data_IF_149514870241
#
_entry.id   IF_149514870241
#
_cell.length_a   1.000
_cell.length_b   1.000
_cell.length_c   1.000
_cell.angle_alpha   90.00
_cell.angle_beta   90.00
_cell.angle_gamma   90.00
#
_symmetry.space_group_name_H-M   'P 1'
#
loop_
_entity.id
_entity.type
_entity.pdbx_description
1 polymer ?
#
# COMPACT_ATOMS: atom_id res chain seq x y z
N UNK A 1 -2.40 23.99 -7.23
CA UNK A 1 -2.69 21.96 -6.63
C UNK A 1 -2.92 22.47 -4.98
N UNK A 2 -4.08 21.83 -4.93
CA UNK A 2 -4.79 21.69 -3.41
C UNK A 2 -5.28 20.08 -3.27
N UNK A 3 -4.88 19.16 -4.09
CA UNK A 3 -5.45 18.23 -4.00
C UNK A 3 -4.42 17.21 -3.76
N UNK A 4 -4.24 16.08 -2.96
CA UNK A 4 -3.04 14.95 -2.50
C UNK A 4 -3.96 13.70 -2.76
N UNK A 5 -3.35 12.76 -2.92
CA UNK A 5 -3.43 11.02 -2.99
C UNK A 5 -2.33 10.54 -2.44
N UNK A 6 -2.39 9.60 -1.72
CA UNK A 6 -1.52 9.09 -0.88
C UNK A 6 -1.32 7.69 -2.12
N UNK A 7 -0.03 7.04 -2.41
CA UNK A 7 0.70 5.90 -2.97
C UNK A 7 1.44 5.07 -2.58
N UNK A 8 1.16 3.84 -2.75
CA UNK A 8 1.85 2.73 -2.81
C UNK A 8 3.45 2.74 -3.14
N UNK A 9 4.39 2.69 -2.65
CA UNK A 9 6.07 2.99 -2.77
C UNK A 9 6.34 2.20 -4.28
N UNK A 10 5.49 1.07 -4.13
CA UNK A 10 5.89 0.42 -5.66
C UNK A 10 5.75 0.79 -7.15
N UNK A 11 4.47 1.52 -6.76
CA UNK A 11 3.50 1.99 -7.67
C UNK A 11 4.76 3.32 -8.45
N UNK A 12 5.82 4.41 -8.00
CA UNK A 12 6.59 5.40 -7.81
C UNK A 12 7.78 4.44 -8.07
N UNK A 13 8.30 3.56 -7.57
CA UNK A 13 9.86 2.72 -7.66
C UNK A 13 9.37 1.55 -7.54
N UNK A 14 9.03 0.54 -8.28
CA UNK A 14 9.17 -0.46 -9.03
C UNK A 14 10.28 -1.23 -8.87
N UNK A 15 11.51 -0.81 -8.20
CA UNK A 15 12.50 -1.49 -7.97
C UNK A 15 12.72 -2.24 -6.96
N UNK A 16 11.58 -1.61 -5.73
CA UNK A 16 11.85 -2.04 -4.19
C UNK A 16 10.64 -2.95 -4.15
N UNK A 17 9.76 -3.93 -5.23
CA UNK A 17 9.02 -4.97 -5.23
C UNK A 17 9.96 -6.26 -4.65
N UNK A 18 9.44 -7.51 -4.40
CA UNK A 18 9.85 -8.52 -4.13
C UNK A 18 10.56 -9.01 -5.67
N UNK A 19 12.11 -9.60 -5.59
CA UNK A 19 12.25 -10.79 -6.66
C UNK A 19 10.87 -11.52 -7.85
N UNK A 20 11.54 -10.86 -9.00
CA UNK A 20 10.77 -11.83 -10.07
C UNK A 20 9.05 -11.39 -10.10
N UNK A 21 8.92 -10.82 -9.16
CA UNK A 21 7.14 -10.22 -9.22
C UNK A 21 6.93 -9.09 -10.80
N UNK A 22 5.73 -9.63 -11.24
CA UNK A 22 5.10 -8.77 -12.41
C UNK A 22 5.20 -7.37 -12.16
N UNK A 23 5.82 -6.75 -13.33
CA UNK A 23 5.74 -5.65 -13.89
C UNK A 23 4.30 -4.25 -13.32
N UNK A 24 4.12 -3.90 -12.93
CA UNK A 24 3.41 -2.61 -12.77
C UNK A 24 2.97 -1.70 -13.03
N UNK A 25 2.00 -1.57 -14.00
CA UNK A 25 1.66 -0.31 -14.55
C UNK A 25 1.54 0.75 -14.34
N UNK A 26 2.24 1.90 -14.51
CA UNK A 26 2.26 3.23 -13.77
C UNK A 26 1.62 4.10 -14.34
N UNK A 27 0.63 3.94 -15.41
CA UNK A 27 -0.52 5.26 -16.30
C UNK A 27 -0.96 6.26 -14.87
N UNK A 28 -1.70 5.27 -14.16
CA UNK A 28 -2.60 5.98 -13.08
C UNK A 28 -1.48 7.04 -12.63
N UNK A 29 -0.19 6.86 -12.32
CA UNK A 29 0.97 7.93 -11.61
C UNK A 29 0.93 9.13 -12.46
N UNK A 30 1.18 8.86 -14.31
CA UNK A 30 1.03 9.79 -15.38
C UNK A 30 -0.36 10.79 -15.36
N UNK A 31 -1.13 9.96 -15.19
CA UNK A 31 -2.68 10.51 -14.93
C UNK A 31 -2.95 11.26 -13.58
N UNK A 32 -2.34 11.31 -12.71
CA UNK A 32 -1.97 11.99 -11.65
C UNK A 32 -1.08 13.33 -11.77
N UNK A 33 -0.32 13.02 -12.55
CA UNK A 33 0.86 14.51 -12.57
C UNK A 33 -0.01 15.09 -13.71
N UNK A 34 -0.43 14.46 -14.92
CA UNK A 34 -1.18 15.08 -15.63
C UNK A 34 -2.21 16.34 -15.13
N UNK A 35 -2.51 15.50 -14.59
CA UNK A 35 -3.80 16.35 -13.46
C UNK A 35 -3.75 17.41 -12.59
N UNK A 36 -2.23 18.00 -12.51
CA UNK A 36 -1.89 18.55 -10.94
C UNK A 36 -2.17 18.11 -9.09
N UNK A 37 -2.28 16.56 -9.55
CA UNK A 37 -2.72 15.87 -8.62
C UNK A 37 -1.30 15.67 -7.76
N UNK A 38 -1.44 16.13 -6.35
CA UNK A 38 -0.04 15.97 -5.33
C UNK A 38 0.07 14.68 -4.89
N UNK A 39 1.63 13.61 -5.06
CA UNK A 39 1.48 12.28 -4.57
C UNK A 39 2.51 12.28 -3.39
N UNK A 40 1.66 11.84 -2.07
CA UNK A 40 2.36 11.17 -0.85
C UNK A 40 2.04 10.25 -0.81
N UNK A 41 3.59 9.84 -1.12
CA UNK A 41 3.89 8.50 -0.78
C UNK A 41 4.52 7.91 0.06
N UNK A 42 3.69 6.63 0.35
CA UNK A 42 3.68 6.11 1.40
C UNK A 42 5.06 5.00 1.73
N UNK A 43 5.59 4.78 2.53
CA UNK A 43 6.61 3.43 2.72
C UNK A 43 6.62 2.72 2.45
N UNK A 44 7.32 1.37 1.68
CA UNK A 44 6.34 0.14 1.74
C UNK A 44 7.04 -0.48 3.06
N UNK A 45 6.37 -1.10 3.69
CA UNK A 45 6.66 -1.55 5.06
C UNK A 45 7.61 -2.71 4.56
N UNK A 46 7.70 -3.45 3.51
CA UNK A 46 8.44 -4.74 3.31
C UNK A 46 9.29 -4.71 2.70
N UNK A 47 9.63 -3.03 1.99
CA UNK A 47 11.10 -2.47 1.67
C UNK A 47 11.87 -2.43 2.84
N UNK A 48 11.19 -1.25 3.91
CA UNK A 48 11.75 -0.98 5.23
C UNK A 48 11.74 -1.89 6.02
N UNK A 49 11.06 -2.86 5.93
CA UNK A 49 11.75 -4.30 7.22
C UNK A 49 13.24 -5.23 5.95
N UNK A 50 13.14 -5.15 5.31
CA UNK A 50 13.80 -5.76 4.31
C UNK A 50 14.14 -5.42 2.43
N UNK A 51 14.95 -5.20 1.97
CA UNK A 51 15.22 -4.46 0.81
C UNK A 51 14.83 -5.51 -0.50
N UNK A 52 15.95 -6.11 -0.16
CA UNK A 52 16.41 -7.01 -1.58
C UNK A 52 15.60 -8.36 -0.77
N UNK A 53 14.32 -9.11 -1.15
CA UNK A 53 13.36 -9.75 -0.54
C UNK A 53 13.02 -10.85 -1.68
N UNK A 54 12.69 -12.23 -1.14
CA UNK A 54 11.94 -13.13 -2.17
C UNK A 54 10.39 -12.83 -1.67
N UNK A 55 9.16 -13.09 -3.34
CA UNK A 55 7.69 -13.12 -2.67
C UNK A 55 7.99 -13.75 -1.20
N UNK A 56 6.99 -13.25 -0.41
CA UNK A 56 6.27 -13.67 0.93
C UNK A 56 5.03 -13.88 1.05
N UNK A 57 4.89 -14.57 1.65
CA UNK A 57 3.15 -14.57 2.15
C UNK A 57 2.97 -13.80 3.21
N UNK A 58 1.69 -13.45 3.18
CA UNK A 58 1.01 -13.07 4.68
C UNK A 58 1.66 -13.18 6.19
N UNK A 59 1.51 -15.30 6.32
CA UNK A 59 2.01 -15.62 7.10
C UNK A 59 3.55 -15.54 7.48
N UNK A 60 4.16 -15.17 6.34
CA UNK A 60 5.97 -14.76 6.40
C UNK A 60 5.85 -13.77 7.56
N UNK A 61 5.00 -12.61 7.54
CA UNK A 61 5.16 -11.40 7.48
C UNK A 61 4.13 -11.38 8.99
N UNK A 62 3.88 -12.74 9.88
CA UNK A 62 3.14 -12.58 10.72
C UNK A 62 3.68 -12.87 12.33
N UNK A 63 4.50 -12.29 12.23
CA UNK A 63 5.02 -11.79 13.72
C UNK A 63 4.86 -10.81 14.36
N UNK A 64 5.64 -10.60 15.48
CA UNK A 64 4.95 -9.71 16.76
C UNK A 64 6.11 -8.78 16.41
N UNK A 65 7.29 -9.00 15.72
CA UNK A 65 8.39 -7.94 15.16
C UNK A 65 7.54 -6.84 14.28
N UNK A 66 7.45 -7.63 13.08
CA UNK A 66 7.00 -7.05 12.13
C UNK A 66 5.54 -6.38 12.26
N UNK A 67 4.41 -6.88 12.94
CA UNK A 67 3.51 -6.54 13.23
C UNK A 67 3.58 -4.82 14.24
N UNK A 68 4.68 -4.94 15.43
CA UNK A 68 5.21 -3.36 15.46
C UNK A 68 5.90 -2.71 14.71
N UNK A 69 6.60 -3.03 13.81
CA UNK A 69 7.11 -2.55 12.71
C UNK A 69 6.15 -1.74 11.87
N UNK A 70 5.02 -2.27 11.33
CA UNK A 70 4.06 -1.69 10.66
C UNK A 70 3.04 -0.85 11.15
N UNK A 71 3.25 -1.33 12.60
CA UNK A 71 2.25 0.05 14.04
C UNK A 71 3.55 1.27 13.80
N UNK A 72 4.25 1.05 13.79
CA UNK A 72 5.57 2.10 13.89
C UNK A 72 5.48 3.33 12.89
N UNK A 73 5.74 2.16 12.07
CA UNK A 73 5.10 3.13 10.30
C UNK A 73 3.84 3.81 10.03
N UNK A 74 2.82 3.43 10.72
CA UNK A 74 1.14 3.73 10.24
C UNK A 74 1.40 5.10 11.24
N UNK A 75 1.65 5.50 12.71
CA UNK A 75 1.67 6.39 13.62
C UNK A 75 2.45 7.60 12.45
N UNK A 76 3.63 7.29 12.11
CA UNK A 76 4.24 8.28 11.44
C UNK A 76 3.74 8.62 9.95
N UNK A 77 3.30 7.92 9.45
CA UNK A 77 1.90 8.03 8.11
C UNK A 77 0.84 8.93 8.48
N UNK A 78 -0.05 8.04 10.16
CA UNK A 78 -0.94 9.13 10.42
C UNK A 78 -0.57 10.97 10.59
N UNK A 79 0.50 10.70 11.45
CA UNK A 79 1.42 12.52 11.56
C UNK A 79 1.37 13.23 10.04
N UNK A 80 1.84 12.66 9.17
CA UNK A 80 2.37 13.02 7.83
C UNK A 80 0.89 13.37 7.30
N UNK A 81 0.00 13.01 7.19
CA UNK A 81 -1.56 12.71 6.80
C UNK A 81 -2.28 13.72 7.48
N UNK A 82 -1.87 13.98 8.66
CA UNK A 82 -2.84 15.06 9.55
C UNK A 82 -2.27 16.57 8.87
N UNK A 83 -1.18 16.63 8.93
CA UNK A 83 -0.14 17.93 8.40
C UNK A 83 -0.84 18.55 6.97
N UNK A 84 -1.15 17.23 6.12
CA UNK A 84 -1.57 17.80 4.81
C UNK A 84 -2.70 17.69 5.22
N UNK A 85 -3.48 17.15 5.67
CA UNK A 85 -5.17 17.55 5.62
C UNK A 85 -5.58 18.96 6.40
N UNK A 86 -4.81 19.40 7.26
CA UNK A 86 -4.54 20.53 7.69
C UNK A 86 -4.57 21.83 6.86
N UNK A 87 -4.01 22.08 5.47
CA UNK A 87 -3.42 22.58 4.49
C UNK A 87 -4.23 22.12 3.24
N UNK A 88 -4.08 20.47 2.81
CA UNK A 88 -4.71 20.28 1.72
C UNK A 88 -5.71 19.04 1.94
N UNK A 89 -6.94 18.78 0.42
CA UNK A 89 -7.54 17.84 -0.06
C UNK A 89 -6.58 16.76 0.35
N UNK A 90 -6.72 15.98 0.88
CA UNK A 90 -6.28 14.17 0.85
C UNK A 90 -6.98 13.10 0.59
N UNK A 91 -7.77 12.87 -0.58
CA UNK A 91 -8.97 12.60 -1.26
C UNK A 91 -8.77 11.09 -1.53
N UNK A 92 -7.83 10.50 -1.77
CA UNK A 92 -8.07 8.52 -1.56
C UNK A 92 -6.13 8.32 -0.86
N UNK A 93 -6.53 6.85 -1.39
CA UNK A 93 -5.14 6.28 -1.43
C UNK A 93 -5.44 4.90 -2.67
N UNK A 94 -4.02 5.21 -3.47
CA UNK A 94 -3.92 3.69 -4.37
C UNK A 94 -2.75 2.99 -4.05
N UNK A 95 -3.59 2.05 -3.81
CA UNK A 95 -2.92 0.37 -3.57
C UNK A 95 -2.56 -0.33 -4.37
N UNK A 96 -1.66 -1.62 -4.28
CA UNK A 96 -1.24 -2.54 -4.87
C UNK A 96 -2.24 -3.60 -4.28
N UNK A 97 -3.11 -3.95 -5.29
CA UNK A 97 -3.83 -5.60 -4.81
C UNK A 97 -2.87 -6.91 -4.67
N UNK A 98 -3.21 -7.73 -4.10
CA UNK A 98 -2.38 -8.76 -3.71
C UNK A 98 -1.02 -8.43 -2.28
N UNK A 99 -0.46 -7.56 -2.22
CA UNK A 99 0.48 -7.88 -1.05
C UNK A 99 -0.18 -8.34 -0.25
N UNK A 100 1.06 -8.56 0.64
CA UNK A 100 0.77 -8.83 1.94
C UNK A 100 0.37 -7.52 2.82
N UNK A 101 0.87 -7.05 2.68
CA UNK A 101 1.46 -5.73 3.39
C UNK A 101 0.81 -4.53 3.03
N UNK A 102 0.33 -3.97 1.77
CA UNK A 102 -0.11 -3.16 1.34
C UNK A 102 -1.44 -3.48 0.45
N UNK A 103 -2.28 -4.77 0.34
CA UNK A 103 -3.27 -5.27 0.25
C UNK A 103 -4.78 -4.38 0.81
N UNK A 104 -4.93 -3.85 0.02
CA UNK A 104 -6.40 -2.83 0.96
C UNK A 104 -7.50 -4.11 0.79
N UNK A 105 -7.72 -4.83 -0.13
CA UNK A 105 -8.92 -5.70 -0.56
C UNK A 105 -8.42 -6.93 -0.90
N UNK A 106 -7.91 -7.38 -1.32
CA UNK A 106 -6.87 -9.06 -1.51
C UNK A 106 -5.65 -9.07 -1.21
N UNK A 107 -5.33 -10.00 -0.60
CA UNK A 107 -3.91 -10.46 -0.44
C UNK A 107 -3.80 -11.90 -0.53
N UNK A 108 -2.04 -12.15 -1.07
CA UNK A 108 -2.06 -13.65 -0.94
C UNK A 108 -1.31 -13.88 0.60
N UNK A 109 -2.62 -14.99 0.65
CA UNK A 109 -2.60 -15.95 2.10
C UNK A 109 -2.54 -17.73 1.63
N UNK A 110 -1.39 -18.47 2.22
CA UNK A 110 -1.74 -19.17 2.16
C UNK A 110 -2.72 -19.89 3.27
N UNK A 111 -3.86 -20.93 2.15
CA UNK A 111 -4.43 -22.30 2.90
C UNK A 111 -4.17 -23.10 3.55
N UNK A 112 -5.04 -23.79 4.21
CA UNK A 112 -4.71 -25.07 5.36
C UNK A 112 -3.57 -26.28 4.51
N UNK A 113 -3.51 -26.29 3.27
CA UNK A 113 -3.29 -26.90 2.33
C UNK A 113 -1.83 -26.86 1.52
N UNK A 114 -1.34 -25.55 1.85
CA UNK A 114 -0.16 -24.88 1.30
C UNK A 114 -0.27 -24.67 -0.08
N UNK A 115 -1.38 -24.14 -0.50
CA UNK A 115 -1.80 -23.45 -2.13
C UNK A 115 -2.16 -21.62 -1.87
N UNK A 116 -1.49 -21.18 -2.71
CA UNK A 116 -1.69 -20.02 -2.50
C UNK A 116 -2.84 -19.37 -3.07
N UNK A 117 -3.41 -18.69 -2.28
CA UNK A 117 -5.29 -18.58 -2.00
C UNK A 117 -5.34 -16.74 -2.29
N UNK A 118 -6.26 -16.13 -3.00
CA UNK A 118 -6.75 -14.95 -3.01
C UNK A 118 -7.58 -14.72 -1.89
N UNK A 119 -7.25 -14.71 -0.70
CA UNK A 119 -7.99 -14.19 0.43
C UNK A 119 -8.88 -13.05 0.58
N UNK A 120 -10.06 -13.11 -0.05
CA UNK A 120 -10.39 -11.54 0.09
C UNK A 120 -10.95 -11.32 1.46
N UNK A 121 -10.74 -10.25 2.32
CA UNK A 121 -10.80 -9.53 3.61
C UNK A 121 -12.50 -9.24 3.39
N UNK A 122 -12.94 -10.42 3.86
CA UNK A 122 -14.86 -10.30 3.71
C UNK A 122 -14.83 -9.07 5.56
N UNK A 123 -15.59 -7.96 5.07
CA UNK A 123 -15.61 -6.86 6.21
C UNK A 123 -14.76 -5.94 6.84
N UNK A 124 -14.35 -5.00 6.40
CA UNK A 124 -14.68 -3.84 7.50
C UNK A 124 -13.99 -2.62 7.19
N UNK A 125 -15.00 -1.42 6.65
CA UNK A 125 -14.63 -0.38 5.95
C UNK A 125 -14.38 0.16 4.50
N UNK A 126 -15.10 0.02 3.50
CA UNK A 126 -15.74 0.45 2.11
C UNK A 126 -16.38 1.64 2.88
N UNK A 127 -15.87 2.83 3.36
CA UNK A 127 -16.34 3.91 2.92
C UNK A 127 -15.11 4.76 2.49
N UNK A 128 -15.28 4.23 0.68
CA UNK A 128 -15.05 5.28 -0.33
C UNK A 128 -16.48 6.09 -0.50
N UNK A 129 -16.24 7.23 0.11
CA UNK A 129 -17.62 8.32 -0.17
C UNK A 129 -16.57 9.00 -1.79
N UNK A 130 -16.97 8.30 -3.14
CA UNK A 130 -17.64 9.16 -4.23
C UNK A 130 -19.02 8.86 -4.49
N UNK A 131 -19.74 10.35 -3.90
CA UNK A 131 -21.14 10.26 -4.59
C UNK A 131 -20.33 12.16 -4.32
N UNK A 132 -20.86 12.00 -5.84
CA UNK A 132 -20.92 13.91 -6.23
C UNK A 132 -21.73 14.82 -5.76
#
# INVERSE_FOLDING_TARGET
MNRAVLVCHCLLDPLTRARGTKKINRDIIKALLDGDISIIQLPCPEMVYGFFRNPCNKEDYDTPEYREHCRRLAVKIAEIVHHYSAHFSVFGLISIGGSPSCGFQRTHARNLHGRITQSLRREQYTHCYLRS
#
